data_IF_309181965202
#
_entry.id   IF_309181965202
#
_cell.length_a   1.000
_cell.length_b   1.000
_cell.length_c   1.000
_cell.angle_alpha   90.00
_cell.angle_beta   90.00
_cell.angle_gamma   90.00
#
_symmetry.space_group_name_H-M   'P 1'
#
loop_
_entity.id
_entity.type
_entity.pdbx_description
1 polymer ?
#
# COMPACT_ATOMS: atom_id res chain seq x y z
N UNK A 1 9.14 7.08 32.39
CA UNK A 1 9.08 6.32 32.52
C UNK A 1 9.57 5.81 31.23
N UNK A 2 10.56 4.84 30.66
CA UNK A 2 11.22 4.90 29.59
C UNK A 2 10.82 3.29 29.08
N UNK A 3 10.06 3.80 27.41
CA UNK A 3 9.47 2.53 26.70
C UNK A 3 10.26 0.99 26.84
N UNK A 4 11.84 1.35 26.80
CA UNK A 4 12.80 0.21 27.12
C UNK A 4 12.65 -0.65 28.64
N UNK A 5 12.29 -0.26 29.40
CA UNK A 5 12.11 -1.21 30.67
C UNK A 5 11.05 -2.42 30.31
N UNK A 6 10.05 -2.04 30.11
CA UNK A 6 8.72 -2.23 29.79
C UNK A 6 8.90 -3.37 28.49
N UNK A 7 9.96 -3.39 27.58
CA UNK A 7 10.60 -4.71 26.64
C UNK A 7 10.89 -5.28 27.25
N UNK A 8 12.15 -5.49 28.09
CA UNK A 8 12.69 -6.09 28.80
C UNK A 8 11.91 -6.94 29.34
N UNK A 9 11.22 -6.36 30.46
CA UNK A 9 10.05 -7.58 31.74
C UNK A 9 9.28 -8.16 30.98
N UNK A 10 8.23 -7.26 29.74
CA UNK A 10 6.94 -8.00 28.97
C UNK A 10 7.21 -8.63 27.29
N UNK A 11 8.12 -7.72 27.34
CA UNK A 11 8.45 -8.24 25.56
C UNK A 11 7.44 -7.53 24.82
N UNK A 12 6.47 -6.39 25.31
CA UNK A 12 5.28 -5.47 24.60
C UNK A 12 6.26 -4.23 24.14
N UNK A 13 6.42 -4.22 23.66
CA UNK A 13 6.58 -2.29 23.02
C UNK A 13 6.21 -1.64 21.53
N UNK A 14 6.40 -0.74 20.88
CA UNK A 14 5.98 0.27 20.45
C UNK A 14 7.08 0.00 19.18
N UNK A 15 6.60 -0.59 17.65
CA UNK A 15 7.33 -0.68 16.21
C UNK A 15 6.91 0.18 15.65
N UNK A 16 7.86 1.10 15.51
CA UNK A 16 7.89 2.00 13.91
C UNK A 16 7.94 0.86 12.56
N UNK A 17 6.97 1.24 11.82
CA UNK A 17 7.10 0.46 10.51
C UNK A 17 6.45 1.59 9.24
N UNK A 18 8.11 1.33 8.23
CA UNK A 18 7.67 2.52 7.25
C UNK A 18 8.14 1.41 6.16
N UNK A 19 6.82 1.96 5.09
CA UNK A 19 6.71 0.86 4.09
C UNK A 19 6.90 -0.48 4.05
N UNK A 20 6.03 -1.04 5.37
CA UNK A 20 5.83 -2.22 5.24
C UNK A 20 7.54 -2.95 5.84
N UNK A 21 8.38 -2.52 6.12
CA UNK A 21 9.78 -3.10 6.60
C UNK A 21 10.23 -4.02 5.92
N UNK A 22 10.33 -3.55 4.36
CA UNK A 22 10.76 -4.53 3.26
C UNK A 22 12.01 -3.82 2.67
N UNK A 23 12.48 -5.31 2.16
CA UNK A 23 13.33 -4.82 0.89
C UNK A 23 12.59 -4.92 -0.37
N UNK A 24 12.67 -3.56 -0.85
CA UNK A 24 11.79 -3.65 -2.15
C UNK A 24 12.14 -4.33 -3.27
N UNK A 25 13.67 -4.09 -3.63
CA UNK A 25 13.92 -5.45 -4.75
C UNK A 25 13.55 -6.74 -4.87
N UNK A 26 13.25 -7.46 -3.29
CA UNK A 26 12.88 -8.59 -3.46
C UNK A 26 11.30 -8.61 -3.02
N UNK A 27 10.68 -8.00 -2.36
CA UNK A 27 9.67 -8.01 -1.97
C UNK A 27 8.80 -7.74 -3.12
N UNK A 28 8.62 -6.50 -4.05
CA UNK A 28 7.82 -5.97 -5.39
C UNK A 28 7.79 -7.00 -6.18
N UNK A 29 8.75 -7.70 -6.43
CA UNK A 29 9.05 -8.71 -7.25
C UNK A 29 7.95 -10.10 -7.19
N UNK A 30 8.19 -10.40 -5.82
CA UNK A 30 7.44 -11.48 -5.10
C UNK A 30 5.75 -10.83 -5.15
N UNK A 31 5.61 -9.68 -4.86
CA UNK A 31 3.90 -9.36 -5.13
C UNK A 31 3.58 -9.81 -6.01
N UNK A 32 4.37 -9.41 -7.38
CA UNK A 32 4.08 -9.79 -9.15
C UNK A 32 3.92 -10.93 -8.95
N UNK A 33 4.63 -11.67 -8.42
CA UNK A 33 4.66 -13.31 -9.00
C UNK A 33 3.44 -13.60 -8.25
N UNK A 34 2.44 -13.16 -7.00
CA UNK A 34 1.76 -13.74 -6.38
C UNK A 34 0.33 -13.26 -6.79
N UNK A 35 0.44 -11.98 -8.07
CA UNK A 35 -0.26 -11.09 -8.55
C UNK A 35 -0.87 -12.19 -9.77
N UNK A 36 0.51 -12.72 -10.52
CA UNK A 36 0.33 -13.71 -11.77
C UNK A 36 0.19 -15.08 -11.05
N UNK A 37 -0.13 -14.96 -10.68
CA UNK A 37 -0.97 -16.22 -9.67
C UNK A 37 -2.17 -16.24 -8.97
N UNK A 38 -2.88 -15.60 -9.94
CA UNK A 38 -3.97 -15.20 -9.01
C UNK A 38 -4.11 -14.99 -7.10
N UNK A 39 -3.11 -14.88 -6.61
CA UNK A 39 -3.03 -15.34 -5.22
C UNK A 39 -3.30 -13.83 -4.80
N UNK A 40 -2.87 -12.34 -5.53
CA UNK A 40 -2.95 -11.14 -4.99
C UNK A 40 -3.15 -10.25 -5.55
N UNK A 41 -5.16 -10.46 -5.81
CA UNK A 41 -5.71 -9.48 -6.44
C UNK A 41 -6.01 -8.05 -6.48
N UNK A 42 -4.83 -7.39 -6.52
CA UNK A 42 -4.35 -5.75 -6.11
C UNK A 42 -5.43 -4.92 -7.68
N UNK A 43 -5.51 -5.60 -8.53
CA UNK A 43 -5.77 -4.90 -9.85
C UNK A 43 -7.42 -4.63 -9.08
N UNK A 44 -8.24 -5.28 -8.29
CA UNK A 44 -9.65 -5.24 -7.48
C UNK A 44 -9.54 -3.82 -7.05
N UNK A 45 -8.69 -3.09 -6.77
CA UNK A 45 -8.81 -1.94 -5.59
C UNK A 45 -8.52 -1.03 -6.56
N UNK A 46 -7.90 -0.97 -8.17
CA UNK A 46 -7.67 -0.05 -8.93
C UNK A 46 -9.07 0.37 -10.08
N UNK A 47 -9.28 1.64 -10.20
CA UNK A 47 -9.87 2.06 -11.06
C UNK A 47 -8.84 3.06 -11.86
N UNK A 48 -9.27 3.16 -13.46
CA UNK A 48 -8.24 3.51 -14.30
C UNK A 48 -8.90 5.08 -14.75
N UNK A 49 -8.00 6.27 -15.37
CA UNK A 49 -8.90 7.37 -15.58
C UNK A 49 -7.60 8.04 -16.77
N UNK A 50 -7.88 8.26 -17.13
CA UNK A 50 -7.57 9.32 -18.64
C UNK A 50 -6.30 10.44 -17.71
N UNK A 51 -5.19 10.68 -18.60
CA UNK A 51 -4.34 11.57 -17.73
C UNK A 51 -4.87 13.19 -17.66
N UNK A 52 -5.96 13.18 -18.58
CA UNK A 52 -6.57 14.64 -18.61
C UNK A 52 -7.56 14.37 -17.27
N UNK A 53 -8.00 13.70 -16.72
CA UNK A 53 -9.27 13.24 -15.67
C UNK A 53 -8.68 13.15 -14.31
N UNK A 54 -7.03 14.04 -14.01
CA UNK A 54 -6.90 13.94 -12.73
C UNK A 54 -7.52 14.64 -11.78
N UNK A 55 -8.15 15.47 -11.93
CA UNK A 55 -8.92 16.13 -11.03
C UNK A 55 -10.14 15.38 -10.51
N UNK A 56 -10.80 14.90 -11.17
CA UNK A 56 -11.83 13.74 -11.02
C UNK A 56 -11.49 12.62 -10.02
N UNK A 57 -9.92 11.97 -10.87
CA UNK A 57 -9.53 10.42 -9.82
C UNK A 57 -9.05 11.24 -8.74
N UNK A 58 -8.54 12.26 -8.90
CA UNK A 58 -8.60 12.98 -6.95
C UNK A 58 -9.66 13.10 -6.17
N UNK A 59 -10.40 13.57 -6.67
CA UNK A 59 -11.90 13.85 -5.81
C UNK A 59 -12.66 12.18 -5.63
N UNK A 60 -12.16 11.37 -6.60
CA UNK A 60 -12.93 10.13 -6.30
C UNK A 60 -12.06 9.46 -4.73
N UNK A 61 -10.73 9.69 -5.08
CA UNK A 61 -9.85 9.11 -4.10
C UNK A 61 -10.33 9.97 -2.74
N UNK A 62 -10.31 10.86 -2.42
CA UNK A 62 -10.79 12.16 -1.33
C UNK A 62 -11.90 11.53 -1.02
N UNK A 63 -13.18 11.33 -1.42
CA UNK A 63 -14.33 10.63 -1.05
C UNK A 63 -14.41 9.54 -0.95
N UNK A 64 -13.81 8.15 -1.31
CA UNK A 64 -13.63 7.36 -1.14
C UNK A 64 -14.27 6.41 -2.23
N UNK A 65 -14.79 7.29 -3.19
CA UNK A 65 -15.59 6.24 -4.29
C UNK A 65 -14.52 5.30 -4.98
N UNK A 66 -13.57 5.87 -5.13
CA UNK A 66 -11.79 5.55 -5.67
C UNK A 66 -11.17 4.61 -4.13
N UNK A 67 -10.84 3.38 -3.98
CA UNK A 67 -9.10 2.75 -3.40
C UNK A 67 -8.02 3.60 -3.77
N UNK A 68 -7.49 2.93 -5.26
CA UNK A 68 -6.67 3.30 -5.59
C UNK A 68 -6.95 3.70 -7.20
N UNK A 69 -6.69 5.07 -7.76
CA UNK A 69 -6.41 5.68 -8.86
C UNK A 69 -5.48 5.08 -9.57
N UNK A 70 -5.41 4.83 -10.77
CA UNK A 70 -4.30 4.81 -11.60
C UNK A 70 -4.41 5.45 -13.31
N UNK A 71 -3.55 6.45 -13.41
CA UNK A 71 -3.49 7.55 -14.52
C UNK A 71 -3.13 6.89 -15.14
N UNK A 72 -3.76 6.42 -17.07
CA UNK A 72 -3.03 6.11 -18.29
C UNK A 72 -3.00 7.41 -19.17
N UNK A 73 -2.25 6.79 -20.07
CA UNK A 73 -2.29 8.00 -21.03
C UNK A 73 -2.43 7.92 -22.71
N UNK A 74 -3.61 6.65 -22.40
CA UNK A 74 -4.28 5.88 -23.86
C UNK A 74 -4.93 7.23 -24.84
#
# INVERSE_FOLDING_TARGET
>A
MTNRLRFILFGCGPRGIIRGDSVPGVFIPRLVDLFNQGRFPVDRLIKTYAFEDIDAAAEDVETGHTIKAVLTSA
#
